data_IF_279822728096
#
_entry.id   IF_279822728096
#
_cell.length_a   1.000
_cell.length_b   1.000
_cell.length_c   1.000
_cell.angle_alpha   90.00
_cell.angle_beta   90.00
_cell.angle_gamma   90.00
#
_symmetry.space_group_name_H-M   'P 1'
#
loop_
_entity.id
_entity.type
_entity.pdbx_description
1 polymer ?
#
# COMPACT_ATOMS: atom_id res chain seq x y z
N UNK A 1 -8.95 1.16 8.54
CA UNK A 1 -8.08 0.57 7.17
C UNK A 1 -9.13 -0.65 6.96
N UNK A 2 -10.23 -0.16 5.85
CA UNK A 2 -11.16 -1.28 5.77
C UNK A 2 -10.70 -1.93 4.23
N UNK A 3 -10.61 -3.24 4.44
CA UNK A 3 -9.97 -3.87 3.04
C UNK A 3 -11.00 -5.05 2.84
N UNK A 4 -11.72 -4.97 1.53
CA UNK A 4 -12.48 -6.24 1.42
C UNK A 4 -11.87 -7.38 0.74
N UNK A 5 -12.11 -8.50 1.06
CA UNK A 5 -11.03 -10.05 1.05
C UNK A 5 -12.34 -10.44 -0.02
N UNK A 6 -11.98 -10.66 -1.44
CA UNK A 6 -12.85 -11.03 -2.37
C UNK A 6 -12.72 -12.56 -1.98
N UNK A 7 -12.01 -13.06 -1.78
CA UNK A 7 -12.14 -14.75 -1.58
C UNK A 7 -11.26 -15.07 -0.10
N UNK A 8 -11.55 -16.25 0.38
CA UNK A 8 -10.90 -16.30 1.69
C UNK A 8 -9.53 -16.74 1.54
N UNK A 9 -8.82 -16.75 0.62
CA UNK A 9 -7.16 -16.56 0.21
C UNK A 9 -6.21 -15.93 1.32
N UNK A 10 -5.69 -16.29 2.46
CA UNK A 10 -5.12 -15.95 3.94
C UNK A 10 -3.89 -15.30 2.85
N UNK A 11 -3.32 -16.08 1.81
CA UNK A 11 -1.62 -15.30 1.16
C UNK A 11 -2.41 -14.17 0.38
N UNK A 12 -3.35 -14.01 -0.44
CA UNK A 12 -4.07 -12.91 -1.38
C UNK A 12 -4.04 -11.88 -0.41
N UNK A 13 -4.81 -11.66 0.93
CA UNK A 13 -5.54 -11.38 1.84
C UNK A 13 -4.23 -10.33 2.63
N UNK A 14 -2.76 -11.19 2.92
CA UNK A 14 -2.06 -10.48 3.83
C UNK A 14 -1.34 -9.99 2.65
N UNK A 15 -1.24 -10.26 2.01
CA UNK A 15 -0.57 -9.38 0.51
C UNK A 15 -0.89 -8.32 0.53
N UNK A 16 -2.42 -7.86 0.07
CA UNK A 16 -3.25 -6.80 -0.29
C UNK A 16 -3.01 -6.01 0.47
N UNK A 17 -3.28 -6.25 2.15
CA UNK A 17 -3.14 -5.79 3.82
C UNK A 17 -1.58 -4.84 3.52
N UNK A 18 -0.40 -5.51 3.16
CA UNK A 18 0.53 -5.31 3.56
C UNK A 18 0.83 -3.98 2.56
N UNK A 19 0.25 -4.40 0.78
CA UNK A 19 0.53 -3.41 -0.07
C UNK A 19 -0.27 -2.13 0.67
N UNK A 20 -1.30 -2.24 1.37
CA UNK A 20 -2.47 -0.97 1.55
C UNK A 20 -1.47 -0.14 2.72
N UNK A 21 -0.95 -0.77 3.26
CA UNK A 21 -0.50 -0.18 4.76
C UNK A 21 0.58 0.39 4.16
N UNK A 22 1.21 -0.24 3.07
CA UNK A 22 2.41 0.91 2.54
C UNK A 22 1.64 1.56 1.93
N UNK A 23 0.88 1.47 1.57
CA UNK A 23 0.66 3.15 0.46
C UNK A 23 -0.21 3.85 0.92
N UNK A 24 -0.95 3.72 2.10
CA UNK A 24 -1.01 4.76 3.02
C UNK A 24 -0.16 5.00 3.64
N UNK A 25 0.63 4.57 4.28
CA UNK A 25 1.97 5.11 5.35
C UNK A 25 2.98 5.21 5.06
N UNK A 26 3.16 5.44 3.56
CA UNK A 26 4.40 6.02 2.79
C UNK A 26 5.48 5.46 2.93
N UNK A 27 5.96 4.91 4.42
CA UNK A 27 6.76 4.29 4.74
C UNK A 27 6.61 3.07 5.16
N UNK A 28 7.77 2.36 4.96
CA UNK A 28 7.93 0.83 6.27
C UNK A 28 7.42 0.82 7.67
N UNK A 29 7.66 1.71 8.44
CA UNK A 29 7.57 2.39 9.56
C UNK A 29 6.18 2.63 9.89
N UNK A 30 5.52 3.87 9.49
CA UNK A 30 4.02 3.76 9.36
C UNK A 30 3.42 3.16 8.98
N UNK A 31 3.49 2.29 7.61
CA UNK A 31 2.81 0.90 7.15
C UNK A 31 3.01 -0.18 8.64
N UNK A 32 4.19 -0.16 9.38
CA UNK A 32 4.19 -1.42 9.97
C UNK A 32 3.24 -0.71 11.19
N UNK A 33 3.21 0.21 11.97
CA UNK A 33 2.37 0.92 12.90
C UNK A 33 0.66 0.93 12.41
N UNK A 34 0.27 1.49 11.60
CA UNK A 34 -1.16 0.86 10.94
C UNK A 34 -1.09 -0.68 10.70
N UNK A 35 -0.73 -1.36 10.63
CA UNK A 35 -0.83 -2.69 10.83
C UNK A 35 -0.90 -3.70 12.31
N UNK A 36 -0.03 -2.60 13.35
CA UNK A 36 -0.15 -2.84 14.75
C UNK A 36 1.03 -4.11 14.74
N UNK A 37 2.20 -4.00 13.83
CA UNK A 37 3.21 -5.15 14.21
C UNK A 37 4.70 -4.89 13.76
N UNK A 38 5.46 -5.13 13.92
CA UNK A 38 7.18 -4.51 13.60
C UNK A 38 7.47 -4.46 12.58
N UNK A 39 8.60 -3.41 12.54
CA UNK A 39 8.94 -3.35 10.90
C UNK A 39 9.57 -4.89 10.33
N UNK A 40 10.21 -5.30 11.12
CA UNK A 40 10.57 -6.76 10.83
C UNK A 40 9.84 -7.81 10.51
N UNK A 41 8.57 -7.84 11.12
CA UNK A 41 7.67 -8.77 10.67
C UNK A 41 7.22 -8.11 9.06
N UNK A 42 6.89 -6.75 8.70
CA UNK A 42 6.85 -6.83 8.01
C UNK A 42 7.73 -6.99 6.54
N UNK A 43 8.90 -6.52 7.04
CA UNK A 43 9.83 -7.24 5.86
C UNK A 43 9.76 -8.49 5.65
N UNK A 44 10.03 -9.37 6.34
CA UNK A 44 9.60 -10.45 6.49
C UNK A 44 8.09 -10.93 5.75
N UNK A 45 7.33 -10.38 5.48
CA UNK A 45 6.27 -10.64 4.73
C UNK A 45 5.84 -10.31 3.44
N UNK A 46 6.79 -8.56 3.40
CA UNK A 46 7.20 -8.52 2.04
C UNK A 46 8.00 -9.12 1.40
N UNK A 47 9.09 -9.93 2.37
CA UNK A 47 9.78 -10.88 1.35
C UNK A 47 9.25 -12.02 0.83
N UNK A 48 8.41 -12.62 2.12
CA UNK A 48 7.31 -13.79 1.77
C UNK A 48 6.19 -13.27 0.85
N UNK A 49 5.93 -12.90 -0.07
CA UNK A 49 5.11 -12.47 -0.42
C UNK A 49 5.27 -11.46 -2.04
N UNK A 50 7.03 -11.82 -1.92
CA UNK A 50 7.32 -10.81 -2.94
C UNK A 50 6.84 -9.55 -3.04
N UNK A 51 6.37 -8.58 -2.63
CA UNK A 51 6.11 -7.11 -2.38
C UNK A 51 7.43 -6.27 -2.47
N UNK A 52 7.58 -5.95 -3.91
CA UNK A 52 8.78 -5.19 -4.69
C UNK A 52 7.90 -3.35 -3.93
N UNK A 53 8.62 -3.04 -3.09
CA UNK A 53 8.07 -1.73 -2.69
C UNK A 53 9.85 -0.85 -2.99
N UNK A 54 8.74 0.21 -4.37
CA UNK A 54 10.12 1.13 -4.11
C UNK A 54 10.56 2.33 -3.27
N UNK A 55 11.92 2.63 -3.64
CA UNK A 55 12.50 3.11 -2.17
C UNK A 55 11.96 4.23 -2.39
N UNK A 56 11.94 5.20 -1.44
CA UNK A 56 11.54 6.32 -1.03
C UNK A 56 11.68 7.59 -2.27
N UNK A 57 13.16 7.74 -2.79
CA UNK A 57 13.08 8.19 -3.60
C UNK A 57 13.39 7.93 -5.36
N UNK A 58 11.91 7.05 -5.35
CA UNK A 58 11.73 6.29 -6.77
C UNK A 58 10.23 6.58 -6.64
N UNK A 59 9.52 6.90 -5.10
CA UNK A 59 8.20 7.65 -5.41
C UNK A 59 7.74 9.18 -5.42
N UNK A 60 8.94 9.50 -5.37
CA UNK A 60 9.14 11.29 -5.54
C UNK A 60 9.42 11.82 -7.04
N UNK A 61 9.79 10.37 -7.68
CA UNK A 61 10.01 10.42 -9.04
C UNK A 61 8.76 10.20 -9.59
N UNK A 62 7.70 9.70 -8.78
CA UNK A 62 6.40 9.37 -9.80
C UNK A 62 5.53 10.83 -9.05
N UNK A 63 5.37 11.49 -10.69
CA UNK A 63 4.59 12.76 -10.41
C UNK A 63 3.18 12.35 -10.32
N UNK A 64 2.50 12.89 -9.23
CA UNK A 64 0.83 12.52 -9.35
C UNK A 64 0.02 12.70 -10.46
N UNK A 65 -0.01 11.76 -11.16
CA UNK A 65 -0.74 11.27 -12.46
C UNK A 65 -2.08 10.44 -11.52
N UNK A 66 -3.08 11.94 -12.10
CA UNK A 66 -4.58 11.62 -12.58
C UNK A 66 -5.43 11.82 -10.65
N UNK A 67 -6.12 13.24 -10.77
CA UNK A 67 -7.22 13.47 -10.55
C UNK A 67 -7.89 14.98 -11.10
N UNK A 68 -8.07 15.03 -12.11
CA UNK A 68 -8.86 16.36 -12.92
C UNK A 68 -9.98 15.52 -13.66
N UNK A 69 -11.42 15.04 -13.28
CA UNK A 69 -12.04 15.01 -13.68
C UNK A 69 -13.12 15.72 -13.45
N UNK A 70 -13.09 17.02 -13.34
CA UNK A 70 -13.80 17.80 -12.62
C UNK A 70 -14.76 19.00 -13.23
N UNK A 71 -14.68 18.83 -14.89
CA UNK A 71 -14.69 19.85 -15.89
C UNK A 71 -15.71 19.53 -17.05
N UNK A 72 -17.11 18.65 -16.61
CA UNK A 72 -18.08 18.18 -17.38
C UNK A 72 -19.27 18.69 -16.85
N UNK A 73 -19.31 19.81 -15.91
CA UNK A 73 -20.79 20.45 -15.46
C UNK A 73 -20.79 22.17 -15.79
N UNK A 74 -21.23 22.64 -16.88
CA UNK A 74 -21.47 24.02 -16.69
C UNK A 74 -20.65 25.35 -17.75
N UNK A 75 -21.66 24.80 -19.43
CA UNK A 75 -21.99 26.50 -19.66
C UNK A 75 -22.69 25.87 -21.25
#
# INVERSE_FOLDING_TARGET
MAILLEDLNLRKAEKMMCLQALEKGGSIVEAALLLGITRHALKRRMIKHRIDWPSAQQREARPAEVTQLSALEGA
#
